data_IF_799707435642
#
_entry.id   IF_799707435642
#
_cell.length_a   1.000
_cell.length_b   1.000
_cell.length_c   1.000
_cell.angle_alpha   90.00
_cell.angle_beta   90.00
_cell.angle_gamma   90.00
#
_symmetry.space_group_name_H-M   'P 1'
#
loop_
_entity.id
_entity.type
_entity.pdbx_description
1 polymer ?
#
# COMPACT_ATOMS: atom_id res chain seq x y z
N UNK A 1 9.50 13.32 -0.64
CA UNK A 1 7.96 12.98 -1.05
C UNK A 1 7.09 12.87 0.22
N UNK A 2 5.69 13.60 0.11
CA UNK A 2 5.29 13.92 1.14
C UNK A 2 3.58 12.87 0.95
N UNK A 3 3.42 11.97 1.53
CA UNK A 3 2.15 10.63 1.32
C UNK A 3 1.10 11.00 1.81
N UNK A 4 0.22 11.18 1.61
CA UNK A 4 -1.18 10.94 2.15
C UNK A 4 -1.66 9.61 2.70
N UNK A 5 -1.15 8.81 3.09
CA UNK A 5 -1.51 7.42 3.56
C UNK A 5 -2.95 7.00 4.12
N UNK A 6 -3.83 6.25 3.89
CA UNK A 6 -4.91 5.78 4.43
C UNK A 6 -5.29 4.36 4.17
N UNK A 7 -6.51 3.71 5.17
CA UNK A 7 -6.61 2.05 5.29
C UNK A 7 -7.77 2.02 5.75
N UNK A 8 -8.25 1.39 5.37
CA UNK A 8 -9.39 0.04 6.67
C UNK A 8 -10.29 0.62 7.85
N UNK A 9 -10.04 2.17 7.77
CA UNK A 9 -11.15 3.62 8.79
C UNK A 9 -10.94 4.54 7.90
N UNK A 10 -12.36 4.91 7.48
CA UNK A 10 -12.41 6.44 7.24
C UNK A 10 -12.15 7.10 8.37
N UNK A 11 -11.35 8.05 8.17
CA UNK A 11 -10.83 8.80 9.02
C UNK A 11 -11.82 10.61 8.84
N UNK A 12 -12.52 10.00 10.02
CA UNK A 12 -13.47 11.87 9.81
C UNK A 12 -12.83 12.94 10.16
N UNK A 13 -11.28 12.94 10.69
CA UNK A 13 -10.59 13.89 11.22
C UNK A 13 -9.91 14.65 9.70
N UNK A 14 -9.74 13.60 8.85
CA UNK A 14 -9.39 13.60 7.50
C UNK A 14 -10.44 14.39 6.86
N UNK A 15 -11.77 14.05 6.73
CA UNK A 15 -12.77 14.47 6.05
C UNK A 15 -12.79 16.03 6.23
N UNK A 16 -13.10 16.24 7.39
CA UNK A 16 -13.31 17.45 8.19
C UNK A 16 -12.73 19.04 7.72
N UNK A 17 -11.20 18.46 7.48
CA UNK A 17 -10.06 18.69 7.20
C UNK A 17 -9.80 19.12 5.68
N UNK A 18 -10.14 18.13 4.76
CA UNK A 18 -10.55 18.38 3.72
C UNK A 18 -11.61 19.38 2.94
N UNK A 19 -12.66 18.94 3.78
CA UNK A 19 -13.75 20.09 3.53
C UNK A 19 -13.38 21.16 3.99
N UNK A 20 -12.54 21.73 5.40
CA UNK A 20 -11.99 23.35 5.53
C UNK A 20 -11.08 23.66 4.29
N UNK A 21 -11.12 23.23 3.46
CA UNK A 21 -10.10 23.52 2.39
C UNK A 21 -8.56 23.17 2.06
N UNK A 22 -8.66 22.14 3.04
CA UNK A 22 -7.21 21.22 2.30
C UNK A 22 -5.78 21.76 2.40
N UNK A 23 -5.64 22.84 2.88
CA UNK A 23 -4.47 23.52 2.69
C UNK A 23 -3.42 23.05 3.24
N UNK A 24 -3.36 22.40 4.69
CA UNK A 24 -2.23 21.59 4.96
C UNK A 24 -1.87 20.02 4.14
N UNK A 25 -2.50 19.99 3.44
CA UNK A 25 -2.07 18.69 1.96
C UNK A 25 -2.10 19.09 0.66
N UNK A 26 -1.69 20.70 -0.02
CA UNK A 26 -1.57 21.07 -0.97
C UNK A 26 0.33 20.09 -1.19
N UNK A 27 0.84 20.07 0.00
CA UNK A 27 1.57 19.71 -0.22
C UNK A 27 2.10 18.30 -0.61
N UNK A 28 0.99 17.60 -0.44
CA UNK A 28 1.08 15.95 -1.15
C UNK A 28 1.03 16.21 -2.18
N UNK A 29 2.26 15.44 -2.25
CA UNK A 29 2.64 14.36 -4.04
C UNK A 29 2.05 13.64 -4.32
N UNK A 30 1.30 12.36 -3.30
CA UNK A 30 0.22 11.51 -3.51
C UNK A 30 -0.33 11.04 -2.60
N UNK A 31 -0.89 10.16 -3.22
CA UNK A 31 -2.54 9.57 -2.63
C UNK A 31 -2.10 7.86 -2.38
N UNK A 32 -2.14 7.50 -0.82
CA UNK A 32 -1.57 5.68 -0.98
C UNK A 32 -2.90 4.99 -0.21
N UNK A 33 -3.64 4.04 -0.68
CA UNK A 33 -4.49 3.49 -0.01
C UNK A 33 -4.14 1.83 0.02
N UNK A 34 -3.80 1.30 1.45
CA UNK A 34 -3.61 -0.10 2.01
C UNK A 34 -4.93 -0.81 1.84
N UNK A 35 -5.97 -0.31 1.38
CA UNK A 35 -7.32 -0.99 1.05
C UNK A 35 -8.50 -0.93 2.00
N UNK A 36 -9.34 -1.74 1.94
CA UNK A 36 -10.63 -1.78 2.53
C UNK A 36 -11.07 -0.36 3.24
N UNK A 37 -11.44 0.40 2.37
CA UNK A 37 -11.87 1.41 2.43
C UNK A 37 -13.30 1.62 1.47
N UNK A 38 -14.08 2.43 1.57
CA UNK A 38 -15.24 2.29 0.46
C UNK A 38 -14.93 3.19 -0.23
N UNK A 39 -15.40 2.68 -1.47
CA UNK A 39 -15.27 3.63 -2.80
C UNK A 39 -15.54 4.91 -2.58
N UNK A 40 -16.15 5.54 -2.15
CA UNK A 40 -16.77 6.89 -1.94
C UNK A 40 -16.22 7.52 -1.39
N UNK A 41 -15.10 7.21 0.12
CA UNK A 41 -14.22 7.84 0.97
C UNK A 41 -13.62 8.33 0.13
N UNK A 42 -12.87 7.19 -0.86
CA UNK A 42 -11.53 7.19 -1.74
C UNK A 42 -11.80 8.35 -3.10
N UNK A 43 -13.03 8.16 -3.43
CA UNK A 43 -13.57 9.04 -4.41
C UNK A 43 -13.01 10.76 -4.10
N UNK A 44 -13.71 10.64 -2.59
CA UNK A 44 -13.41 11.63 -2.04
C UNK A 44 -12.42 12.94 -1.83
N UNK A 45 -11.78 11.65 -1.12
CA UNK A 45 -10.48 12.05 -0.72
C UNK A 45 -9.16 12.41 -2.53
N UNK A 46 -9.65 12.04 -2.92
CA UNK A 46 -8.87 11.86 -4.24
C UNK A 46 -9.33 13.26 -4.97
N UNK A 47 -10.54 13.71 -4.97
CA UNK A 47 -11.55 14.45 -5.86
C UNK A 47 -10.62 15.82 -4.94
N UNK A 48 -10.88 15.51 -3.59
CA UNK A 48 -10.63 17.19 -2.58
C UNK A 48 -8.98 17.55 -3.04
N UNK A 49 -7.89 16.04 -3.41
CA UNK A 49 -6.85 16.59 -3.42
C UNK A 49 -6.13 17.00 -4.84
N UNK A 50 -6.70 16.18 -5.82
CA UNK A 50 -6.47 16.05 -7.04
C UNK A 50 -4.50 15.83 -7.42
N UNK A 51 -4.37 14.71 -6.81
CA UNK A 51 -3.01 14.25 -6.59
C UNK A 51 -3.11 13.09 -6.97
N UNK A 52 -1.78 12.06 -7.65
CA UNK A 52 -1.68 10.61 -8.05
C UNK A 52 -1.75 9.98 -7.47
N UNK A 53 -2.78 9.12 -7.67
CA UNK A 53 -3.47 7.52 -6.14
C UNK A 53 -2.98 6.88 -6.70
N UNK A 54 -2.29 5.77 -5.76
CA UNK A 54 -2.05 4.54 -5.80
C UNK A 54 -2.62 3.40 -4.94
N UNK A 55 -3.31 2.50 -4.82
CA UNK A 55 -3.86 1.43 -3.90
C UNK A 55 -3.94 0.36 -4.48
N UNK A 56 -4.15 -0.48 -3.36
CA UNK A 56 -4.11 -1.99 -2.96
C UNK A 56 -5.68 -1.95 -2.46
N UNK A 57 -6.20 -3.49 -3.02
CA UNK A 57 -7.66 -3.93 -2.34
C UNK A 57 -7.54 -4.41 -1.40
N UNK A 58 -7.89 -4.50 -0.01
CA UNK A 58 -7.81 -5.37 0.61
C UNK A 58 -8.96 -6.78 0.96
N UNK A 59 -9.02 -7.44 1.87
CA UNK A 59 -9.77 -8.71 1.58
C UNK A 59 -11.61 -8.13 1.80
N UNK A 60 -12.39 -7.34 2.04
CA UNK A 60 -13.35 -6.96 2.46
C UNK A 60 -13.92 -6.15 1.17
N UNK A 61 -13.33 -5.49 0.30
CA UNK A 61 -13.89 -4.62 -0.60
C UNK A 61 -13.66 -4.93 -1.68
N UNK A 62 -13.32 -6.05 -1.93
CA UNK A 62 -12.63 -6.51 -3.43
C UNK A 62 -13.88 -6.53 -4.56
N UNK A 63 -15.30 -6.83 -3.82
CA UNK A 63 -16.25 -6.83 -5.12
C UNK A 63 -16.51 -5.35 -5.93
N UNK A 64 -16.32 -4.01 -4.93
CA UNK A 64 -16.71 -3.18 -5.41
C UNK A 64 -15.54 -2.39 -6.26
N UNK A 65 -14.46 -2.97 -5.92
CA UNK A 65 -13.42 -2.83 -7.47
C UNK A 65 -13.01 -3.33 -8.72
N UNK A 66 -13.91 -4.78 -8.34
CA UNK A 66 -13.55 -5.94 -9.37
C UNK A 66 -14.73 -6.20 -9.76
N UNK A 67 -16.03 -5.59 -9.77
CA UNK A 67 -17.31 -6.14 -10.09
C UNK A 67 -17.54 -7.23 -11.46
N UNK A 68 -16.89 -6.88 -12.36
CA UNK A 68 -16.97 -6.98 -13.63
C UNK A 68 -15.90 -8.47 -14.05
N UNK A 69 -14.84 -8.25 -13.12
CA UNK A 69 -13.92 -9.47 -13.33
C UNK A 69 -13.88 -10.95 -12.64
N UNK A 70 -15.16 -11.17 -11.73
CA UNK A 70 -14.75 -12.11 -11.20
C UNK A 70 -15.70 -12.50 -11.21
N UNK A 71 -16.72 -12.77 -12.27
CA UNK A 71 -17.91 -13.77 -12.94
C UNK A 71 -16.39 -15.00 -13.72
N UNK A 72 -15.89 -14.75 -13.72
CA UNK A 72 -15.16 -15.99 -14.07
C UNK A 72 -13.34 -16.14 -13.47
N UNK A 73 -13.41 -17.26 -12.31
CA UNK A 73 -12.36 -17.59 -12.13
C UNK A 73 -10.51 -17.54 -12.53
N UNK A 74 -11.15 -17.94 -13.94
CA UNK A 74 -10.04 -18.43 -14.68
C UNK A 74 -9.51 -17.37 -15.66
N UNK A 75 -10.54 -16.57 -15.94
CA UNK A 75 -10.40 -14.85 -16.24
C UNK A 75 -9.43 -14.15 -15.54
N UNK A 76 -10.13 -13.97 -14.16
CA UNK A 76 -9.18 -13.29 -12.67
C UNK A 76 -7.70 -13.76 -13.01
N UNK A 77 -7.28 -15.59 -12.86
CA UNK A 77 -5.47 -15.55 -13.31
C UNK A 77 -4.77 -14.73 -14.36
N UNK A 78 -5.46 -14.50 -15.40
CA UNK A 78 -5.06 -14.12 -17.19
C UNK A 78 -4.99 -12.79 -16.51
N UNK A 79 -6.14 -11.97 -16.56
CA UNK A 79 -5.93 -10.78 -16.18
C UNK A 79 -4.93 -10.03 -15.38
N UNK A 80 -4.40 -10.43 -14.66
CA UNK A 80 -3.78 -9.90 -13.09
C UNK A 80 -2.27 -10.64 -13.71
N UNK A 81 -1.84 -11.33 -14.78
CA UNK A 81 -1.07 -12.04 -15.58
C UNK A 81 0.02 -10.62 -15.97
N UNK A 82 -0.71 -9.65 -16.83
CA UNK A 82 -0.06 -8.84 -17.96
C UNK A 82 -0.86 -7.97 -18.01
N UNK A 83 -0.07 -6.77 -18.25
CA UNK A 83 -0.73 -5.27 -19.20
C UNK A 83 -2.04 -4.91 -19.21
N UNK A 84 -2.59 -4.62 -18.30
CA UNK A 84 -3.72 -3.57 -18.80
C UNK A 84 -3.93 -2.55 -17.83
N UNK A 85 -4.36 -1.38 -18.39
CA UNK A 85 -4.60 -0.35 -17.69
C UNK A 85 -5.37 -0.26 -17.03
N UNK A 86 -5.35 -0.49 -15.17
CA UNK A 86 -6.55 -0.59 -13.93
C UNK A 86 -6.35 0.99 -13.73
N UNK A 87 -6.35 1.55 -14.30
CA UNK A 87 -6.87 3.31 -13.57
C UNK A 87 -8.61 2.50 -12.94
N UNK A 88 -8.40 2.70 -11.71
CA UNK A 88 -9.99 2.89 -10.87
C UNK A 88 -9.98 4.17 -10.28
N UNK A 89 -10.97 4.64 -10.38
CA UNK A 89 -11.39 6.12 -9.47
C UNK A 89 -10.09 6.90 -9.59
N UNK A 90 -9.49 6.90 -11.02
CA UNK A 90 -8.60 7.59 -11.33
C UNK A 90 -6.96 7.43 -10.53
N UNK A 91 -7.05 6.27 -9.80
CA UNK A 91 -5.55 5.73 -9.03
C UNK A 91 -5.51 4.99 -9.81
N UNK A 92 -4.15 4.45 -9.55
CA UNK A 92 -3.31 2.86 -10.28
C UNK A 92 -3.45 2.21 -9.28
N UNK A 93 -4.07 0.51 -9.51
CA UNK A 93 -4.19 -0.40 -8.85
C UNK A 93 -2.42 -1.16 -8.74
N UNK A 94 -2.02 -1.54 -7.39
CA UNK A 94 -0.39 -1.55 -7.40
C UNK A 94 -0.16 -3.11 -7.00
N UNK A 95 -1.63 -3.72 -7.26
CA UNK A 95 -1.36 -5.58 -6.91
C UNK A 95 -0.41 -6.21 -7.57
N UNK A 96 0.53 -6.88 -7.16
CA UNK A 96 1.69 -7.09 -8.33
C UNK A 96 2.00 -6.52 -9.11
N UNK A 97 2.05 -4.69 -8.92
CA UNK A 97 2.67 -4.12 -10.18
C UNK A 97 3.75 -3.59 -9.37
N UNK A 98 4.51 -2.91 -10.04
CA UNK A 98 5.86 -1.92 -10.07
C UNK A 98 5.25 -0.62 -10.69
N UNK A 99 5.86 0.80 -10.11
CA UNK A 99 5.50 2.18 -10.88
C UNK A 99 6.72 3.03 -10.68
N UNK A 100 7.22 3.80 -11.19
CA UNK A 100 8.04 4.94 -11.05
C UNK A 100 7.37 6.02 -10.94
N UNK A 101 7.35 6.60 -10.07
CA UNK A 101 6.83 8.26 -9.34
C UNK A 101 8.25 9.05 -9.09
N UNK A 102 8.41 9.86 -9.68
CA UNK A 102 9.48 10.71 -9.86
C UNK A 102 11.01 10.34 -9.33
N UNK A 103 11.81 10.17 -7.95
CA UNK A 103 12.65 9.49 -7.47
C UNK A 103 12.33 8.27 -6.63
N UNK A 104 11.20 8.05 -7.01
CA UNK A 104 10.42 6.61 -6.28
C UNK A 104 10.01 5.34 -7.43
N UNK A 105 10.60 4.13 -6.87
CA UNK A 105 9.87 2.84 -7.33
C UNK A 105 8.74 2.35 -6.10
N UNK A 106 7.72 2.89 -6.59
CA UNK A 106 6.77 1.81 -6.20
C UNK A 106 5.69 0.61 -6.22
N UNK A 107 5.82 -0.41 -5.01
CA UNK A 107 5.33 -1.59 -5.50
C UNK A 107 4.61 -1.98 -4.69
N UNK A 108 3.00 -3.00 -5.13
CA UNK A 108 2.09 -3.14 -4.37
C UNK A 108 1.70 -4.59 -3.82
N UNK A 109 1.62 -4.80 -2.95
CA UNK A 109 0.56 -6.47 -3.04
C UNK A 109 -0.81 -5.96 -1.66
N UNK A 110 -1.50 -6.02 -2.97
CA UNK A 110 -3.01 -6.67 -1.74
C UNK A 110 -3.63 -7.56 -1.81
N UNK A 111 -4.44 -7.46 -0.78
CA UNK A 111 -5.22 -8.82 0.02
C UNK A 111 -4.63 -9.20 1.16
N UNK A 112 -5.19 -10.34 1.56
CA UNK A 112 -5.14 -10.91 2.63
C UNK A 112 -4.47 -12.58 2.71
N UNK A 113 -3.84 -13.19 4.21
CA UNK A 113 -3.92 -14.63 3.81
C UNK A 113 -5.42 -15.01 3.65
N UNK A 114 -5.26 -16.17 3.26
CA UNK A 114 -6.43 -17.34 3.20
C UNK A 114 -6.71 -17.89 4.45
N UNK A 115 -8.07 -17.34 4.44
CA UNK A 115 -8.92 -17.46 5.86
C UNK A 115 -10.24 -17.68 5.36
N UNK A 116 -10.88 -17.76 4.21
CA UNK A 116 -11.88 -18.28 3.53
C UNK A 116 -11.94 -18.43 2.08
N UNK A 117 -12.85 -18.99 1.40
CA UNK A 117 -12.45 -18.83 -0.21
C UNK A 117 -13.38 -17.60 -0.46
N UNK A 118 -12.61 -16.75 0.05
CA UNK A 118 -12.01 -14.88 -0.72
C UNK A 118 -11.44 -14.73 -1.81
N UNK A 119 -11.73 -14.04 -3.29
CA UNK A 119 -10.98 -13.57 -4.29
C UNK A 119 -9.60 -12.89 -4.35
N UNK A 120 -9.26 -12.36 -3.14
CA UNK A 120 -8.37 -11.47 -2.76
C UNK A 120 -7.89 -12.07 -1.60
N UNK A 121 -7.82 -13.36 -1.97
CA UNK A 121 -7.01 -14.05 -0.03
C UNK A 121 -5.94 -15.40 -0.94
N UNK A 122 -4.53 -15.04 -0.54
CA UNK A 122 -3.66 -15.68 -0.65
C UNK A 122 -2.71 -16.49 0.34
N UNK A 123 -2.65 -17.63 -0.23
CA UNK A 123 -1.57 -18.58 0.44
C UNK A 123 -0.49 -17.99 0.60
N UNK A 124 0.59 -18.52 1.35
CA UNK A 124 1.92 -18.01 1.53
C UNK A 124 2.56 -18.10 0.20
N UNK A 125 2.37 -19.26 -0.77
CA UNK A 125 2.81 -19.96 -1.70
C UNK A 125 2.62 -18.82 -3.33
N UNK A 126 1.38 -18.30 -3.40
CA UNK A 126 0.38 -17.84 -4.06
C UNK A 126 1.48 -16.60 -4.21
N UNK A 127 1.39 -15.64 -2.79
CA UNK A 127 1.74 -14.31 -2.65
C UNK A 127 3.22 -14.25 -3.10
N UNK A 128 4.20 -15.57 -2.62
CA UNK A 128 6.01 -15.52 -3.10
C UNK A 128 5.57 -15.70 -4.56
N UNK A 129 5.06 -16.06 -5.46
CA UNK A 129 5.27 -16.02 -6.65
C UNK A 129 4.92 -14.63 -6.98
N UNK A 130 3.85 -14.11 -6.60
CA UNK A 130 3.55 -12.70 -7.10
C UNK A 130 4.62 -11.58 -6.46
N UNK A 131 5.08 -11.98 -5.22
CA UNK A 131 6.23 -11.08 -4.64
C UNK A 131 7.62 -11.30 -5.64
N UNK A 132 7.99 -12.27 -6.24
CA UNK A 132 9.34 -13.09 -6.58
C UNK A 132 8.88 -12.18 -8.74
N UNK A 133 7.61 -12.29 -8.71
CA UNK A 133 7.90 -11.68 -9.87
C UNK A 133 7.95 -9.67 -10.13
N UNK A 134 7.16 -9.15 -8.63
CA UNK A 134 8.04 -7.87 -8.61
C UNK A 134 9.28 -7.72 -8.39
N UNK A 135 9.72 -8.09 -7.94
CA UNK A 135 11.15 -8.30 -7.11
C UNK A 135 12.45 -8.11 -8.59
N UNK A 136 11.93 -9.65 -9.35
CA UNK A 136 12.37 -9.15 -10.85
C UNK A 136 12.21 -7.89 -11.30
N UNK A 137 11.15 -7.30 -11.54
CA UNK A 137 10.60 -6.27 -12.34
C UNK A 137 11.73 -5.14 -11.78
N UNK A 138 11.84 -4.78 -10.47
CA UNK A 138 12.55 -4.17 -9.66
C UNK A 138 14.27 -4.38 -9.94
N UNK A 139 14.41 -5.82 -10.30
CA UNK A 139 16.41 -5.83 -10.42
C UNK A 139 16.43 -5.00 -12.24
N UNK A 140 15.00 -5.28 -12.50
CA UNK A 140 15.35 -4.84 -14.10
C UNK A 140 15.55 -3.87 -14.39
N UNK A 141 14.58 -2.88 -13.39
CA UNK A 141 14.65 -1.72 -13.55
C UNK A 141 15.81 -0.53 -12.66
N UNK A 142 16.54 -1.39 -11.77
CA UNK A 142 17.98 -1.26 -11.08
C UNK A 142 19.03 -1.21 -12.09
N UNK A 143 18.92 -2.52 -12.77
CA UNK A 143 19.55 -2.65 -13.94
C UNK A 143 19.90 -1.70 -14.88
N UNK A 144 18.62 -1.69 -15.27
CA UNK A 144 19.19 -0.07 -16.45
C UNK A 144 19.14 1.08 -16.17
N UNK A 145 18.49 1.75 -14.38
CA UNK A 145 19.10 2.66 -13.92
C UNK A 145 20.69 2.75 -13.59
N UNK A 146 21.33 1.76 -13.22
CA UNK A 146 22.95 1.49 -13.51
C UNK A 146 23.40 1.59 -14.74
N UNK A 147 23.01 0.76 -16.08
CA UNK A 147 23.32 0.83 -17.39
C UNK A 147 23.35 1.94 -17.93
N UNK A 148 22.47 3.15 -17.82
CA UNK A 148 22.37 3.93 -18.48
C UNK A 148 22.73 5.23 -17.00
N UNK A 149 23.64 5.15 -16.09
CA UNK A 149 23.87 6.08 -15.42
C UNK A 149 23.11 6.68 -14.68
N UNK A 150 21.76 6.40 -14.25
CA UNK A 150 20.56 6.98 -13.74
C UNK A 150 20.85 6.91 -12.16
N UNK A 151 20.34 8.02 -11.28
CA UNK A 151 19.85 8.31 -9.55
C UNK A 151 19.50 6.90 -9.86
N UNK A 152 19.50 6.31 -8.32
CA UNK A 152 18.84 4.50 -7.98
C UNK A 152 18.10 5.90 -7.00
N UNK A 153 16.66 5.02 -7.47
CA UNK A 153 15.22 5.66 -6.95
C UNK A 153 15.33 4.53 -5.55
N UNK A 154 14.59 5.50 -4.64
CA UNK A 154 14.36 4.76 -2.79
C UNK A 154 12.85 3.97 -3.82
N UNK A 155 12.60 2.82 -2.66
CA UNK A 155 11.69 2.23 -2.87
C UNK A 155 10.54 1.96 -1.75
N UNK A 156 9.20 2.60 -1.90
CA UNK A 156 8.52 2.33 -1.12
C UNK A 156 7.09 1.43 -1.66
N UNK A 157 7.22 0.23 -0.44
CA UNK A 157 6.02 -0.70 -0.87
C UNK A 157 4.90 -0.74 -0.32
N UNK A 158 3.51 -1.07 -0.53
CA UNK A 158 2.17 -0.84 0.30
C UNK A 158 1.57 -2.46 -0.18
N UNK A 159 1.15 -2.78 1.04
CA UNK A 159 0.11 -3.73 1.08
C UNK A 159 -0.92 -3.88 2.05
N UNK A 160 -1.82 -4.40 1.52
CA UNK A 160 -3.11 -4.38 2.75
C UNK A 160 -2.47 -5.15 3.97
N UNK A 161 -2.00 -6.68 3.74
CA UNK A 161 -1.80 -7.55 4.99
C UNK A 161 -0.45 -7.00 5.82
N UNK A 162 -0.14 -7.53 6.39
CA UNK A 162 0.95 -6.81 7.10
C UNK A 162 1.99 -7.86 7.13
N UNK A 163 3.65 -7.29 7.59
CA UNK A 163 4.91 -8.56 7.74
C UNK A 163 4.30 -9.47 8.40
N UNK A 164 4.88 -10.68 8.29
CA UNK A 164 4.80 -11.35 9.24
C UNK A 164 6.17 -11.61 10.22
N UNK A 165 4.97 -11.57 11.70
CA UNK A 165 5.99 -11.15 12.36
C UNK A 165 6.70 -9.30 12.96
N UNK A 166 5.59 -8.51 12.06
CA UNK A 166 5.42 -7.29 12.11
C UNK A 166 3.78 -6.94 12.35
N UNK A 167 3.39 -6.02 13.13
CA UNK A 167 1.95 -5.90 13.15
C UNK A 167 0.84 -6.70 13.35
N UNK A 168 1.18 -7.94 13.04
CA UNK A 168 0.30 -9.19 12.63
C UNK A 168 -0.20 -9.57 13.91
N UNK A 169 -0.78 -10.60 13.89
CA UNK A 169 -1.67 -11.11 14.86
C UNK A 169 -1.23 -12.80 14.58
N UNK A 170 -2.00 -13.74 15.51
CA UNK A 170 -2.03 -15.53 15.16
C UNK A 170 -2.68 -15.93 14.62
N UNK A 171 -3.92 -15.09 14.75
CA UNK A 171 -5.17 -15.54 13.50
C UNK A 171 -5.10 -15.75 12.24
N UNK A 172 -5.59 -16.57 11.61
CA UNK A 172 -5.15 -16.61 10.37
C UNK A 172 -5.73 -15.33 9.34
N UNK A 173 -6.48 -14.58 9.95
CA UNK A 173 -7.17 -13.28 9.06
C UNK A 173 -5.67 -12.30 9.42
N UNK A 174 -5.45 -12.47 10.54
CA UNK A 174 -4.60 -10.99 10.41
C UNK A 174 -3.08 -11.58 10.27
N UNK A 175 -3.06 -12.70 10.44
CA UNK A 175 -1.56 -13.26 9.76
C UNK A 175 -0.39 -12.81 8.59
N UNK A 176 0.65 -12.56 8.78
CA UNK A 176 1.66 -11.56 8.03
C UNK A 176 2.09 -12.27 6.87
N UNK A 177 2.39 -12.15 5.75
CA UNK A 177 3.32 -13.15 5.01
C UNK A 177 4.62 -13.27 5.50
N UNK A 178 5.26 -14.59 4.83
CA UNK A 178 6.41 -14.63 5.40
C UNK A 178 7.12 -13.65 4.12
N UNK A 179 7.08 -14.08 3.10
CA UNK A 179 7.41 -13.83 1.70
C UNK A 179 7.61 -12.43 1.67
N UNK A 180 6.98 -10.99 2.16
CA UNK A 180 7.16 -9.88 2.48
C UNK A 180 8.20 -9.62 3.24
N UNK A 181 8.67 -10.45 4.63
CA UNK A 181 9.70 -9.97 5.35
C UNK A 181 10.94 -10.18 4.48
N UNK A 182 10.98 -11.30 3.64
CA UNK A 182 11.98 -12.08 2.67
C UNK A 182 12.47 -10.77 1.66
N UNK A 183 11.35 -10.26 1.23
CA UNK A 183 11.33 -9.24 0.43
C UNK A 183 12.05 -7.77 0.97
N UNK A 184 11.73 -7.40 1.69
CA UNK A 184 12.61 -6.49 2.75
C UNK A 184 14.06 -6.90 2.86
N UNK A 185 14.87 -8.18 3.04
CA UNK A 185 15.84 -8.37 3.22
C UNK A 185 16.21 -8.67 1.91
N UNK A 186 15.94 -8.76 0.65
CA UNK A 186 16.46 -8.57 -0.42
C UNK A 186 16.51 -6.97 -1.43
N UNK A 187 15.55 -6.40 -1.11
CA UNK A 187 15.23 -5.06 -1.54
C UNK A 187 15.63 -4.20 -0.72
N UNK A 188 15.51 -3.79 0.45
CA UNK A 188 15.86 -2.94 1.18
C UNK A 188 14.90 -2.13 1.14
N UNK A 189 13.65 -1.62 0.77
CA UNK A 189 12.57 -0.33 0.61
C UNK A 189 12.94 0.49 1.79
N UNK A 190 12.89 1.39 1.62
CA UNK A 190 12.72 2.64 2.27
C UNK A 190 11.53 2.42 3.22
N UNK A 191 10.62 2.51 2.45
CA UNK A 191 9.26 2.61 3.57
C UNK A 191 8.15 1.16 3.21
N UNK A 192 7.81 0.58 3.42
CA UNK A 192 6.34 -0.18 3.79
C UNK A 192 5.00 0.11 4.89
N UNK A 193 4.40 0.16 4.17
CA UNK A 193 2.95 0.65 4.72
C UNK A 193 2.34 -0.23 4.49
N UNK A 194 1.66 -0.39 5.40
CA UNK A 194 -0.11 -1.44 5.24
C UNK A 194 -0.82 -0.89 6.10
N UNK A 195 -2.37 -1.83 6.50
CA UNK A 195 -3.39 -1.95 6.39
C UNK A 195 -3.67 -2.84 7.58
N UNK A 196 -5.01 -3.54 7.60
CA UNK A 196 -5.70 -4.91 8.03
C UNK A 196 -5.75 -4.78 9.20
N UNK A 197 -4.62 -4.55 10.25
CA UNK A 197 -4.55 -4.74 11.63
C UNK A 197 -4.84 -3.24 12.37
N UNK A 198 -6.16 -3.38 12.54
CA UNK A 198 -6.91 -2.37 13.48
C UNK A 198 -5.82 -2.52 14.84
N UNK A 199 -5.17 -0.93 15.06
CA UNK A 199 -4.66 -0.64 16.40
C UNK A 199 -6.21 -0.65 17.29
N UNK A 200 -6.82 -0.21 17.04
CA UNK A 200 -8.05 -0.06 18.17
C UNK A 200 -8.19 -1.44 19.07
N UNK A 201 -8.42 -1.14 20.38
CA UNK A 201 -7.91 -1.97 21.59
C UNK A 201 -6.45 -2.61 21.97
N UNK A 202 -5.74 -2.06 20.60
CA UNK A 202 -4.42 -2.61 21.68
C UNK A 202 -3.05 -1.29 21.89
N UNK A 203 -3.67 -0.31 22.82
CA UNK A 203 -3.27 0.90 23.08
C UNK A 203 -1.69 1.07 23.19
N UNK A 204 -1.15 -0.12 23.22
CA UNK A 204 0.15 -0.39 23.92
C UNK A 204 1.58 -1.12 22.41
N UNK A 205 0.52 -1.63 21.01
CA UNK A 205 1.31 -2.10 19.83
C UNK A 205 2.07 -1.14 19.48
N UNK A 206 3.05 -1.04 18.55
CA UNK A 206 3.90 0.06 17.44
C UNK A 206 3.19 -0.02 16.92
N UNK A 207 3.23 1.11 15.73
CA UNK A 207 2.23 0.96 14.36
C UNK A 207 3.85 1.57 13.69
N UNK A 208 4.67 1.73 14.53
CA UNK A 208 6.13 1.97 13.73
C UNK A 208 6.92 0.81 14.15
N UNK A 209 7.47 0.14 12.89
CA UNK A 209 8.57 -0.87 13.50
C UNK A 209 9.80 -0.70 12.03
N UNK A 210 11.00 -0.52 12.72
CA UNK A 210 12.23 -0.63 11.79
C UNK A 210 12.61 -2.14 11.85
N UNK A 211 12.54 -2.85 10.46
CA UNK A 211 13.27 -3.55 10.07
C UNK A 211 14.65 -3.66 9.28
N UNK A 212 15.41 -4.11 9.75
CA UNK A 212 16.82 -3.37 9.01
C UNK A 212 16.80 -1.99 9.07
N UNK A 213 16.64 -1.15 7.83
CA UNK A 213 16.32 -0.15 7.47
C UNK A 213 15.01 0.56 6.81
N UNK A 214 14.63 -0.43 6.94
CA UNK A 214 12.96 -0.29 6.31
C UNK A 214 11.84 0.02 7.79
N UNK A 215 11.66 1.03 7.43
CA UNK A 215 10.74 1.86 8.09
C UNK A 215 8.92 0.64 7.57
N UNK A 216 8.78 -0.55 8.56
CA UNK A 216 7.35 -0.75 8.55
C UNK A 216 5.95 0.03 9.52
N UNK A 217 5.64 0.79 8.35
CA UNK A 217 4.19 1.75 9.03
C UNK A 217 3.17 1.15 8.83
N UNK A 218 2.18 0.81 9.85
CA UNK A 218 0.41 0.67 9.59
C UNK A 218 -0.08 1.82 9.56
N UNK A 219 -0.99 2.41 8.94
CA UNK A 219 -1.10 3.62 7.87
C UNK A 219 -2.57 3.56 8.58
N UNK A 220 -3.14 2.74 9.45
CA UNK A 220 -4.41 3.05 10.05
C UNK A 220 -4.77 4.14 11.26
N UNK A 221 -5.90 5.05 11.01
CA UNK A 221 -6.75 5.16 9.83
C UNK A 221 -6.24 6.13 8.83
N UNK A 222 -5.39 7.01 8.74
CA UNK A 222 -4.84 7.90 8.37
C UNK A 222 -3.20 8.31 8.98
N UNK A 223 -2.10 8.42 7.51
CA UNK A 223 -0.98 9.26 8.09
C UNK A 223 -0.69 10.16 7.17
N UNK A 224 -0.10 11.29 7.35
CA UNK A 224 0.79 11.83 6.84
C UNK A 224 2.60 11.57 6.62
N UNK A 225 2.88 10.81 5.52
CA UNK A 225 4.41 10.77 5.60
C UNK A 225 5.29 11.36 4.96
N UNK A 226 6.09 11.72 5.22
CA UNK A 226 7.69 12.61 4.54
C UNK A 226 8.52 12.42 4.46
N UNK A 227 9.17 11.78 3.22
CA UNK A 227 10.42 10.99 3.52
C UNK A 227 11.18 11.99 2.69
N UNK A 228 11.97 12.95 3.37
CA UNK A 228 13.27 13.74 3.61
C UNK A 228 14.65 13.45 2.93
N UNK A 229 15.41 14.08 2.86
CA UNK A 229 16.71 13.82 2.11
C UNK A 229 17.60 12.83 2.95
N UNK A 230 18.43 11.84 2.16
CA UNK A 230 19.22 10.70 3.07
C UNK A 230 18.56 9.62 3.82
N UNK A 231 16.61 9.56 3.20
CA UNK A 231 16.14 8.43 3.65
C UNK A 231 15.26 8.83 4.98
N UNK A 232 15.30 10.56 5.66
CA UNK A 232 15.03 10.43 6.78
C UNK A 232 13.36 10.55 6.68
N UNK A 233 12.30 9.47 7.53
CA UNK A 233 11.36 9.59 7.31
C UNK A 233 10.15 10.32 8.20
N UNK A 234 9.51 11.51 8.26
CA UNK A 234 8.85 11.59 9.49
C UNK A 234 7.16 11.42 9.14
N UNK A 235 6.88 10.73 10.13
CA UNK A 235 5.61 10.23 10.32
C UNK A 235 4.50 11.36 11.08
N UNK A 236 3.10 11.55 10.51
CA UNK A 236 2.55 12.63 11.14
C UNK A 236 0.96 11.80 11.21
N UNK A 237 0.34 11.38 12.42
CA UNK A 237 -1.15 10.96 12.51
C UNK A 237 -1.92 12.26 12.65
N UNK A 238 -3.23 12.27 11.67
CA UNK A 238 -4.30 13.15 11.31
C UNK A 238 -4.85 13.26 12.57
N UNK A 239 -4.57 14.31 13.90
CA UNK A 239 -5.35 14.44 14.79
C UNK A 239 -6.65 15.61 14.55
N UNK A 240 -8.15 15.24 15.41
CA UNK A 240 -8.60 16.02 15.62
C UNK A 240 -7.49 17.28 16.46
N UNK A 241 -7.34 18.34 16.07
CA UNK A 241 -7.48 19.56 17.25
C UNK A 241 -8.95 19.88 17.60
N UNK A 242 -9.39 19.34 18.96
CA UNK A 242 -10.67 19.75 19.34
C UNK A 242 -10.69 21.53 19.48
#
# INVERSE_FOLDING_TARGET
MKILAVADVEDISLEKRLESGGKKFEETDCIISCGDLPVKYLEFVTDSLNKSFFFVSGNHFVNQFYEDVFKSKKLVAKLYGGKGQKHKFGGIDMHARVEVFGDYILAGFGGAMRYNPGAFQFTESEMTRLVKKVIFKIRVLRFFDFLFLRKRKDIVVLSHAPVAGIHDKEDNCHKGFACFRDFIFKIKPVLWLHGHVHPEGQRKKPQQTYLIDTLVLNVIPSKIIEIGKKGKIFVRQIFNNG
#
